data_IF_399028748395
#
_entry.id   IF_399028748395
#
_cell.length_a   1.000
_cell.length_b   1.000
_cell.length_c   1.000
_cell.angle_alpha   90.00
_cell.angle_beta   90.00
_cell.angle_gamma   90.00
#
_symmetry.space_group_name_H-M   'P 1'
#
loop_
_entity.id
_entity.type
_entity.pdbx_description
1 polymer ?
#
# COMPACT_ATOMS: atom_id res chain seq x y z
N UNK A 1 -20.47 0.26 -24.86
CA UNK A 1 -19.29 -0.09 -25.33
C UNK A 1 -17.92 0.21 -24.58
N UNK A 2 -17.75 -0.28 -23.10
CA UNK A 2 -16.83 0.55 -22.14
C UNK A 2 -15.32 0.56 -22.53
N UNK A 3 -14.60 1.32 -22.90
CA UNK A 3 -13.03 1.64 -23.35
C UNK A 3 -12.20 0.47 -22.10
N UNK A 4 -11.94 -0.22 -22.76
CA UNK A 4 -10.61 -0.95 -21.81
C UNK A 4 -9.63 -0.67 -21.75
N UNK A 5 -9.59 0.72 -20.54
CA UNK A 5 -8.81 1.63 -20.80
C UNK A 5 -8.82 1.66 -18.82
N UNK A 6 -7.69 1.58 -18.32
CA UNK A 6 -7.50 2.16 -16.57
C UNK A 6 -6.50 1.21 -15.89
N UNK A 7 -6.37 0.31 -15.80
CA UNK A 7 -5.75 -1.17 -15.52
C UNK A 7 -4.55 -0.94 -14.97
N UNK A 8 -3.38 -0.36 -15.55
CA UNK A 8 -2.03 -0.75 -15.17
C UNK A 8 -1.60 0.64 -14.56
N UNK A 9 -2.14 2.18 -14.94
CA UNK A 9 -1.71 3.52 -14.54
C UNK A 9 -2.74 3.75 -13.05
N UNK A 10 -4.27 2.76 -13.07
CA UNK A 10 -5.10 2.84 -11.79
C UNK A 10 -4.62 2.22 -11.03
N UNK A 11 -4.20 0.70 -11.29
CA UNK A 11 -3.90 -0.12 -9.92
C UNK A 11 -2.68 0.67 -9.18
N UNK A 12 -1.63 1.21 -10.47
CA UNK A 12 -0.66 1.79 -9.74
C UNK A 12 -0.98 3.04 -8.67
N UNK A 13 -1.94 3.87 -8.67
CA UNK A 13 -2.13 4.82 -8.26
C UNK A 13 -3.55 4.64 -6.56
N UNK A 14 -3.44 3.26 -7.06
CA UNK A 14 -4.74 3.33 -5.61
C UNK A 14 -3.57 2.41 -4.65
N UNK A 15 -3.31 2.68 -3.65
CA UNK A 15 -2.78 1.88 -2.14
C UNK A 15 -1.15 1.73 -2.59
N UNK A 16 -0.70 3.19 -1.88
CA UNK A 16 0.83 3.24 -1.50
C UNK A 16 0.46 3.57 -0.59
N UNK A 17 -0.12 2.99 1.05
CA UNK A 17 0.63 2.67 1.84
C UNK A 17 1.62 1.82 2.08
N UNK A 18 2.72 2.15 2.11
CA UNK A 18 4.15 1.32 2.56
C UNK A 18 3.49 0.79 3.90
N UNK A 19 3.57 -0.25 4.02
CA UNK A 19 3.42 -0.76 4.70
C UNK A 19 4.81 -1.33 5.44
N UNK A 20 4.89 -0.01 6.28
CA UNK A 20 5.73 -0.87 7.97
C UNK A 20 7.41 -0.53 7.97
N UNK A 21 8.34 -0.15 7.89
CA UNK A 21 9.48 -0.12 7.88
C UNK A 21 9.68 -0.26 9.33
N UNK A 22 9.44 -1.35 10.05
CA UNK A 22 11.28 -1.69 11.05
C UNK A 22 12.17 -1.77 10.06
N UNK A 23 12.83 -0.45 10.23
CA UNK A 23 14.36 -0.83 9.27
C UNK A 23 15.84 -1.25 10.12
N UNK A 24 15.27 -2.88 9.97
CA UNK A 24 16.48 -3.64 10.15
C UNK A 24 18.21 -2.96 9.40
N UNK A 25 19.26 -3.29 10.59
CA UNK A 25 20.19 -2.69 9.93
C UNK A 25 20.35 -3.40 8.35
N UNK A 26 19.79 -4.47 8.41
CA UNK A 26 19.76 -5.48 6.43
C UNK A 26 18.86 -4.82 5.91
N UNK A 27 17.63 -4.25 6.52
CA UNK A 27 16.52 -3.66 5.50
C UNK A 27 16.95 -2.08 4.81
N UNK A 28 17.88 -1.30 5.97
CA UNK A 28 18.66 0.12 5.73
C UNK A 28 19.42 0.07 4.25
N UNK A 29 20.18 -1.22 4.37
CA UNK A 29 21.63 -1.38 3.59
C UNK A 29 20.92 -2.05 2.43
N UNK A 30 19.83 -2.20 2.21
CA UNK A 30 19.31 -2.62 1.06
C UNK A 30 18.15 -1.65 0.33
N UNK A 31 17.75 -1.01 1.30
CA UNK A 31 17.35 0.32 1.09
C UNK A 31 18.19 1.35 0.23
N UNK A 32 19.02 1.50 0.65
CA UNK A 32 20.22 2.20 0.74
C UNK A 32 21.34 1.46 -0.97
N UNK A 33 21.27 0.68 -1.11
CA UNK A 33 21.53 -0.16 -2.18
C UNK A 33 20.35 0.23 -3.60
N UNK A 34 19.18 -0.06 -3.39
CA UNK A 34 18.36 0.35 -4.23
C UNK A 34 18.11 1.89 -4.25
N UNK A 35 18.29 2.42 -3.58
CA UNK A 35 18.43 3.99 -4.11
C UNK A 35 19.57 3.99 -5.05
N UNK A 36 20.85 3.94 -4.53
CA UNK A 36 22.01 3.89 -5.51
C UNK A 36 21.40 3.11 -6.68
N UNK A 37 21.14 2.16 -6.48
CA UNK A 37 20.08 1.59 -8.31
C UNK A 37 19.60 2.63 -8.76
N UNK A 38 18.54 2.97 -8.18
CA UNK A 38 17.81 3.79 -8.75
C UNK A 38 17.80 5.55 -9.14
N UNK A 39 19.00 5.90 -8.42
CA UNK A 39 19.09 6.72 -8.84
C UNK A 39 20.42 6.90 -10.06
N UNK A 40 21.05 5.67 -10.31
CA UNK A 40 22.19 5.49 -11.12
C UNK A 40 21.44 5.06 -12.63
N UNK A 41 20.17 4.56 -12.53
CA UNK A 41 18.30 4.58 -13.53
C UNK A 41 17.93 5.23 -14.20
N UNK A 42 18.06 6.47 -13.06
CA UNK A 42 16.95 7.41 -13.18
C UNK A 42 16.77 7.80 -14.72
N UNK A 43 17.07 8.03 -15.59
CA UNK A 43 17.53 8.26 -17.13
C UNK A 43 16.63 7.24 -17.87
N UNK A 44 17.02 6.13 -17.76
CA UNK A 44 16.31 4.82 -17.99
C UNK A 44 15.16 4.67 -17.50
N UNK A 45 14.89 5.25 -16.51
CA UNK A 45 13.14 4.88 -16.15
C UNK A 45 12.68 6.10 -16.69
N UNK A 46 13.21 7.29 -16.49
CA UNK A 46 12.43 8.44 -17.65
C UNK A 46 12.29 8.38 -18.93
N UNK A 47 13.35 7.30 -19.51
CA UNK A 47 13.15 6.69 -21.09
C UNK A 47 11.57 5.40 -20.88
N UNK A 48 11.65 4.92 -20.05
CA UNK A 48 10.66 3.92 -19.80
C UNK A 48 9.74 4.55 -20.04
N UNK A 49 9.16 5.16 -18.95
CA UNK A 49 7.58 5.91 -18.68
C UNK A 49 7.52 6.54 -20.21
N UNK A 50 8.55 7.41 -20.94
CA UNK A 50 8.10 7.91 -21.90
C UNK A 50 7.61 6.93 -23.53
N UNK A 51 8.07 6.00 -22.95
CA UNK A 51 8.04 4.82 -24.03
C UNK A 51 6.51 3.88 -23.67
N UNK A 52 6.17 4.38 -22.36
CA UNK A 52 5.32 3.37 -22.00
C UNK A 52 4.09 4.37 -22.52
N UNK A 53 3.91 5.59 -21.84
CA UNK A 53 3.23 6.70 -22.42
C UNK A 53 2.90 6.54 -23.79
N UNK A 54 3.74 6.89 -24.95
CA UNK A 54 3.51 6.89 -26.22
C UNK A 54 2.91 5.51 -27.18
N UNK A 55 2.92 4.34 -26.34
CA UNK A 55 2.24 3.18 -26.63
C UNK A 55 0.54 3.19 -26.57
N UNK A 56 -0.19 3.02 -27.41
CA UNK A 56 -1.64 2.45 -27.33
C UNK A 56 -1.61 1.99 -26.56
N UNK A 57 -3.02 2.15 -25.53
CA UNK A 57 -3.38 1.09 -24.34
C UNK A 57 -3.75 -0.17 -24.88
N UNK A 58 -4.67 -0.20 -26.01
CA UNK A 58 -4.80 -1.86 -26.61
C UNK A 58 -4.14 -2.64 -26.88
N UNK A 59 -2.57 -2.52 -27.23
CA UNK A 59 -1.87 -3.00 -27.75
C UNK A 59 -0.90 -3.88 -26.52
N UNK A 60 -1.92 -4.37 -25.26
CA UNK A 60 -1.06 -5.16 -24.54
C UNK A 60 -0.20 -6.24 -24.64
N UNK A 61 0.08 -6.97 -25.50
CA UNK A 61 1.30 -7.43 -26.11
C UNK A 61 2.05 -7.04 -26.66
N UNK A 62 2.53 -5.58 -27.23
CA UNK A 62 3.17 -5.35 -27.67
C UNK A 62 3.71 -4.30 -26.39
N UNK A 63 2.81 -4.00 -25.69
CA UNK A 63 3.48 -2.44 -24.19
C UNK A 63 4.27 -3.81 -23.55
N UNK A 64 3.97 -5.35 -23.15
CA UNK A 64 4.27 -6.27 -22.11
C UNK A 64 5.74 -6.43 -22.95
N UNK A 65 5.64 -6.73 -24.04
CA UNK A 65 7.60 -6.98 -24.98
C UNK A 65 8.41 -5.69 -24.64
N UNK A 66 7.41 -4.89 -25.01
CA UNK A 66 8.81 -3.43 -24.87
C UNK A 66 9.06 -2.90 -23.35
N UNK A 67 8.15 -3.51 -22.30
CA UNK A 67 8.71 -3.00 -21.00
C UNK A 67 9.53 -4.41 -20.87
N UNK A 68 9.04 -5.63 -21.19
CA UNK A 68 10.25 -6.83 -20.74
C UNK A 68 11.91 -5.88 -21.19
N UNK A 69 11.89 -5.63 -22.21
CA UNK A 69 13.01 -5.42 -22.73
C UNK A 69 13.88 -4.11 -22.26
N UNK A 70 13.39 -3.53 -21.89
CA UNK A 70 13.86 -2.02 -21.52
C UNK A 70 14.73 -1.97 -20.67
N UNK A 71 15.56 -0.88 -20.95
CA UNK A 71 17.37 -1.02 -20.34
C UNK A 71 17.22 -0.87 -18.78
N UNK A 72 15.87 0.07 -18.29
CA UNK A 72 15.74 -0.13 -16.75
C UNK A 72 15.27 -1.59 -16.28
N UNK A 73 14.94 -1.99 -17.17
CA UNK A 73 14.26 -3.50 -16.87
C UNK A 73 14.91 -4.78 -16.10
N UNK A 74 16.18 -4.75 -17.61
CA UNK A 74 17.22 -5.21 -17.71
C UNK A 74 17.96 -4.94 -16.39
N UNK A 75 18.66 -4.32 -16.40
CA UNK A 75 19.22 -3.67 -15.33
C UNK A 75 18.86 -3.89 -13.81
N UNK A 76 17.53 -4.27 -13.51
CA UNK A 76 16.73 -4.05 -12.44
C UNK A 76 16.55 -5.50 -12.35
N UNK A 77 16.79 -6.37 -13.14
CA UNK A 77 16.87 -8.29 -13.33
C UNK A 77 18.34 -7.83 -12.45
N UNK A 78 18.85 -7.58 -13.16
CA UNK A 78 20.96 -7.69 -12.67
C UNK A 78 21.01 -7.57 -11.25
N UNK A 79 20.19 -5.69 -10.98
CA UNK A 79 20.22 -5.48 -9.77
C UNK A 79 19.69 -6.52 -8.46
N UNK A 80 18.52 -7.26 -8.73
CA UNK A 80 17.63 -7.99 -8.18
C UNK A 80 17.86 -9.03 -7.75
N UNK A 81 19.13 -10.16 -8.65
CA UNK A 81 19.74 -11.03 -9.23
C UNK A 81 21.16 -10.88 -7.62
N UNK A 82 22.18 -9.53 -7.77
CA UNK A 82 23.19 -9.67 -7.05
C UNK A 82 22.46 -9.63 -5.46
N UNK A 83 21.27 -8.69 -5.27
CA UNK A 83 20.90 -8.31 -4.01
C UNK A 83 19.76 -9.72 -2.86
N UNK A 84 19.44 -10.55 -3.71
CA UNK A 84 18.39 -11.73 -4.13
C UNK A 84 18.68 -12.46 -2.83
N UNK A 85 20.04 -12.27 -2.06
CA UNK A 85 20.14 -12.64 -0.91
C UNK A 85 19.48 -12.46 0.73
N UNK A 86 20.11 -10.64 0.29
CA UNK A 86 19.30 -9.60 0.96
C UNK A 86 17.89 -9.74 1.34
N UNK A 87 17.13 -9.77 0.28
CA UNK A 87 15.69 -9.48 -0.46
C UNK A 87 15.25 -10.68 0.67
N UNK A 88 15.83 -12.02 0.26
CA UNK A 88 15.21 -12.98 0.89
C UNK A 88 15.17 -13.02 2.36
N UNK A 89 16.32 -12.50 3.05
CA UNK A 89 16.66 -12.69 4.45
C UNK A 89 15.42 -11.48 5.02
N UNK A 90 15.69 -10.16 4.72
CA UNK A 90 14.79 -9.08 4.73
C UNK A 90 13.12 -9.60 5.04
N UNK A 91 12.91 -9.85 3.57
CA UNK A 91 11.26 -10.53 3.56
C UNK A 91 10.90 -11.86 4.12
N UNK A 92 11.77 -12.92 4.28
CA UNK A 92 11.17 -13.77 4.74
C UNK A 92 11.44 -13.61 6.62
N UNK A 93 12.04 -12.42 7.06
CA UNK A 93 11.95 -11.79 8.55
C UNK A 93 10.26 -11.36 8.96
N UNK A 94 10.01 -10.34 7.96
CA UNK A 94 8.52 -9.84 7.82
C UNK A 94 7.64 -11.08 7.32
N UNK A 95 7.36 -11.79 6.60
CA UNK A 95 6.61 -13.12 6.33
C UNK A 95 6.48 -13.83 7.70
N UNK A 96 7.53 -14.10 8.35
CA UNK A 96 7.41 -14.99 9.51
C UNK A 96 6.62 -14.36 11.17
N UNK A 97 6.42 -13.10 10.94
CA UNK A 97 5.85 -12.44 11.99
C UNK A 97 3.89 -12.88 11.73
N UNK A 98 3.41 -13.24 10.69
CA UNK A 98 2.11 -13.47 10.24
C UNK A 98 1.93 -14.89 11.02
N UNK A 99 0.90 -14.94 11.56
CA UNK A 99 0.18 -16.28 11.77
C UNK A 99 0.13 -17.62 10.44
N UNK A 100 -0.28 -18.49 10.88
CA UNK A 100 -0.52 -19.47 9.50
C UNK A 100 -2.02 -19.30 9.13
N UNK A 101 -2.71 -20.11 7.98
CA UNK A 101 -4.06 -19.71 7.72
C UNK A 101 -4.60 -20.65 8.83
N UNK A 102 -6.02 -20.24 9.14
CA UNK A 102 -7.04 -21.29 10.08
C UNK A 102 -7.24 -22.11 9.11
N UNK A 103 -7.35 -23.62 9.65
CA UNK A 103 -8.40 -24.57 8.69
C UNK A 103 -9.02 -24.02 8.24
N UNK A 104 -10.03 -23.21 8.72
CA UNK A 104 -11.62 -23.39 8.10
C UNK A 104 -10.80 -22.59 6.30
N UNK A 105 -10.54 -21.53 6.48
CA UNK A 105 -9.75 -20.72 5.39
C UNK A 105 -9.21 -21.33 4.55
N UNK A 106 -8.55 -22.65 4.63
CA UNK A 106 -7.80 -23.68 4.12
C UNK A 106 -9.11 -24.49 3.22
N UNK A 107 -10.00 -25.09 3.93
CA UNK A 107 -11.41 -25.63 3.50
C UNK A 107 -12.52 -24.87 2.49
N UNK A 108 -12.14 -23.92 2.21
CA UNK A 108 -13.31 -22.90 1.07
C UNK A 108 -12.73 -23.56 -0.07
N UNK A 109 -13.17 -22.89 -1.15
CA UNK A 109 -13.41 -23.53 -2.53
C UNK A 109 -12.95 -22.63 -3.61
N UNK A 110 -11.27 -22.92 -3.66
CA UNK A 110 -9.85 -22.56 -4.09
C UNK A 110 -10.40 -22.41 -5.81
N UNK A 111 -10.88 -21.70 -6.71
CA UNK A 111 -10.48 -21.09 -8.12
C UNK A 111 -9.28 -20.72 -8.36
N UNK A 112 -8.72 -21.55 -9.33
CA UNK A 112 -7.11 -21.31 -10.03
C UNK A 112 -7.38 -21.31 -11.47
N UNK A 113 -8.49 -21.07 -12.26
CA UNK A 113 -8.81 -21.38 -13.08
C UNK A 113 -8.80 -19.93 -13.89
N UNK A 114 -9.51 -18.82 -13.60
CA UNK A 114 -10.24 -17.72 -13.43
C UNK A 114 -9.02 -17.03 -13.80
N UNK A 115 -7.68 -17.58 -13.78
CA UNK A 115 -6.47 -16.64 -13.87
C UNK A 115 -5.33 -16.67 -15.29
N UNK A 116 -5.55 -17.49 -15.93
CA UNK A 116 -4.08 -18.36 -16.62
C UNK A 116 -5.20 -18.01 -18.19
N UNK A 117 -5.20 -16.53 -18.65
CA UNK A 117 -5.27 -16.15 -19.83
C UNK A 117 -4.21 -16.12 -19.93
N UNK A 118 -3.22 -16.20 -21.36
CA UNK A 118 -2.29 -15.58 -21.83
C UNK A 118 -2.84 -13.87 -22.21
N UNK A 119 -2.01 -12.93 -22.02
CA UNK A 119 -2.16 -11.49 -22.26
C UNK A 119 -3.55 -11.16 -21.15
N UNK A 120 -3.59 -12.07 -20.39
CA UNK A 120 -4.65 -11.34 -19.11
C UNK A 120 -3.62 -10.58 -18.11
N UNK A 121 -4.18 -9.31 -17.39
CA UNK A 121 -3.52 -8.48 -16.02
C UNK A 121 -2.86 -10.19 -15.24
N UNK A 122 -3.50 -10.73 -14.68
CA UNK A 122 -2.87 -11.77 -13.91
C UNK A 122 -1.57 -12.54 -14.10
N UNK A 123 -1.89 -12.92 -15.66
CA UNK A 123 -0.87 -13.51 -16.69
C UNK A 123 0.07 -12.91 -16.74
N UNK A 124 0.57 -11.51 -16.21
CA UNK A 124 1.73 -10.87 -15.96
C UNK A 124 2.05 -9.97 -14.91
N UNK A 125 1.71 -10.70 -14.04
CA UNK A 125 1.95 -10.57 -12.43
C UNK A 125 3.84 -10.11 -12.44
N UNK A 126 4.05 -10.75 -12.90
CA UNK A 126 5.57 -11.14 -12.22
C UNK A 126 6.31 -9.39 -12.66
N UNK A 127 5.71 -9.26 -13.67
CA UNK A 127 5.92 -7.82 -13.72
C UNK A 127 5.97 -6.77 -12.70
N UNK A 128 5.16 -7.12 -11.93
CA UNK A 128 4.91 -6.17 -11.00
C UNK A 128 5.86 -6.10 -9.73
N UNK A 129 6.80 -6.93 -9.75
CA UNK A 129 8.31 -7.16 -8.81
C UNK A 129 8.72 -6.30 -9.12
N UNK A 130 8.84 -5.24 -10.20
CA UNK A 130 9.82 -3.71 -10.05
C UNK A 130 9.56 -2.57 -9.23
N UNK A 131 7.65 -2.71 -8.46
CA UNK A 131 7.31 -1.74 -7.76
C UNK A 131 7.25 -2.57 -6.32
N UNK A 132 8.05 -3.53 -6.52
CA UNK A 132 7.79 -4.14 -4.99
C UNK A 132 9.60 -3.98 -4.31
N UNK A 133 10.10 -3.22 -5.44
CA UNK A 133 11.70 -2.98 -4.74
C UNK A 133 11.44 -2.33 -3.26
N UNK A 134 11.35 -1.67 -3.13
CA UNK A 134 10.89 -1.22 -1.71
C UNK A 134 9.77 -2.01 -0.94
N UNK A 135 9.54 -2.92 -1.11
CA UNK A 135 8.62 -3.91 -0.65
C UNK A 135 9.17 -5.21 0.33
N UNK A 136 8.91 -4.88 1.89
CA UNK A 136 9.51 -6.25 2.28
C UNK A 136 8.08 -6.72 3.20
N UNK A 137 6.94 -5.88 3.56
CA UNK A 137 6.16 -7.17 4.30
C UNK A 137 5.27 -7.26 2.81
N UNK A 138 4.16 -8.48 3.32
CA UNK A 138 3.54 -9.05 2.67
C UNK A 138 2.56 -8.12 2.16
N UNK A 139 1.72 -7.08 3.49
CA UNK A 139 0.40 -6.22 3.34
C UNK A 139 0.20 -6.06 1.84
N UNK A 140 1.32 -5.13 1.61
CA UNK A 140 1.31 -4.75 0.10
C UNK A 140 1.41 -4.98 -1.34
N UNK A 141 2.10 -6.43 -1.13
CA UNK A 141 1.59 -7.50 -1.93
C UNK A 141 0.51 -7.96 -2.22
N UNK A 142 -0.16 -8.41 -0.91
CA UNK A 142 -1.81 -8.93 -0.77
C UNK A 142 -2.82 -7.93 -1.43
N UNK A 143 -2.32 -6.47 -1.53
CA UNK A 143 -2.97 -5.21 -1.90
C UNK A 143 -3.10 -5.44 -3.33
N UNK A 144 -2.03 -5.44 -4.05
CA UNK A 144 -1.28 -5.51 -5.45
C UNK A 144 -2.15 -6.46 -6.17
N UNK A 145 -2.14 -8.06 -5.14
CA UNK A 145 -2.70 -9.19 -5.72
C UNK A 145 -4.45 -9.02 -5.65
N UNK A 146 -4.95 -8.32 -4.39
CA UNK A 146 -6.30 -8.29 -4.54
C UNK A 146 -6.90 -7.36 -5.21
N UNK A 147 -6.01 -6.29 -6.01
CA UNK A 147 -6.42 -4.90 -6.64
C UNK A 147 -6.60 -5.83 -7.78
N UNK A 148 -5.98 -6.73 -8.41
CA UNK A 148 -5.77 -7.68 -9.71
C UNK A 148 -7.28 -8.62 -9.90
N UNK A 149 -7.29 -8.96 -8.72
CA UNK A 149 -8.47 -9.30 -8.93
C UNK A 149 -10.19 -8.76 -8.55
N UNK A 150 -9.84 -7.70 -8.19
CA UNK A 150 -11.39 -6.64 -8.27
C UNK A 150 -11.44 -6.39 -9.50
N UNK A 151 -10.35 -6.23 -10.11
CA UNK A 151 -10.29 -5.75 -11.53
C UNK A 151 -11.15 -6.74 -12.34
N UNK A 152 -10.87 -7.71 -12.38
CA UNK A 152 -11.80 -9.18 -13.02
C UNK A 152 -12.78 -9.33 -12.78
N UNK A 153 -13.18 -8.93 -11.55
CA UNK A 153 -15.05 -9.02 -10.80
C UNK A 153 -15.71 -7.70 -11.30
N UNK A 154 -15.00 -6.37 -11.73
CA UNK A 154 -15.59 -5.38 -12.02
C UNK A 154 -15.75 -5.16 -13.76
N UNK A 155 -14.52 -6.21 -14.40
CA UNK A 155 -14.81 -6.47 -15.65
C UNK A 155 -15.94 -7.22 -16.26
N UNK A 156 -16.24 -7.93 -15.27
CA UNK A 156 -17.04 -8.99 -15.78
C UNK A 156 -18.99 -8.13 -15.22
N UNK A 157 -19.63 -8.33 -16.34
CA UNK A 157 -20.94 -7.15 -16.01
C UNK A 157 -21.78 -8.02 -14.74
N UNK A 158 -21.47 -9.34 -14.97
CA UNK A 158 -22.38 -10.45 -13.87
C UNK A 158 -22.20 -9.74 -12.48
N UNK A 159 -20.86 -9.75 -12.22
CA UNK A 159 -20.42 -9.66 -10.55
C UNK A 159 -20.29 -7.91 -10.76
N UNK A 160 -20.92 -6.74 -11.38
CA UNK A 160 -20.71 -5.42 -10.71
C UNK A 160 -20.99 -5.21 -9.59
N UNK A 161 -22.54 -5.77 -9.20
CA UNK A 161 -23.31 -5.54 -7.52
C UNK A 161 -22.22 -6.03 -6.36
N UNK A 162 -21.84 -6.97 -6.97
CA UNK A 162 -21.28 -7.47 -5.84
C UNK A 162 -19.60 -6.76 -5.71
N UNK A 163 -19.14 -6.35 -6.51
CA UNK A 163 -17.50 -5.21 -7.02
C UNK A 163 -17.55 -4.70 -5.60
N UNK A 164 -18.81 -3.54 -5.75
CA UNK A 164 -19.21 -2.20 -4.90
C UNK A 164 -19.25 -2.63 -3.23
N UNK A 165 -19.98 -3.67 -3.18
CA UNK A 165 -20.37 -4.22 -2.03
C UNK A 165 -19.16 -4.84 -1.38
N UNK A 166 -18.05 -5.51 -2.05
CA UNK A 166 -16.51 -5.70 -1.99
C UNK A 166 -15.61 -4.40 -1.64
N UNK A 167 -15.78 -3.47 -2.39
CA UNK A 167 -14.88 -2.20 -1.96
C UNK A 167 -15.55 -1.50 -0.65
N UNK A 168 -16.87 -1.64 -0.27
CA UNK A 168 -17.34 -1.08 0.81
C UNK A 168 -16.98 -2.14 2.26
N UNK A 169 -17.41 -3.18 2.43
CA UNK A 169 -16.77 -4.15 3.26
C UNK A 169 -15.36 -4.07 3.31
N UNK A 170 -14.72 -4.32 2.41
CA UNK A 170 -13.21 -4.01 2.85
C UNK A 170 -12.12 -2.86 3.08
N UNK A 171 -13.06 -1.61 2.97
CA UNK A 171 -12.55 -0.45 3.34
C UNK A 171 -13.57 -0.17 4.54
N UNK A 172 -14.56 -1.10 5.08
CA UNK A 172 -15.00 -0.52 6.36
C UNK A 172 -13.90 -1.61 7.79
N UNK A 173 -14.17 -2.68 6.83
CA UNK A 173 -13.53 -3.88 7.53
C UNK A 173 -11.94 -4.68 7.64
N UNK A 174 -11.34 -3.79 6.86
CA UNK A 174 -10.21 -4.22 6.38
C UNK A 174 -9.74 -5.32 5.85
N UNK A 175 -8.47 -6.45 5.99
CA UNK A 175 -8.07 -7.47 5.41
C UNK A 175 -7.29 -8.41 6.62
N UNK A 176 -7.74 -9.37 7.06
CA UNK A 176 -6.47 -10.10 7.48
C UNK A 176 -5.53 -11.47 6.50
N UNK A 177 -3.91 -10.84 6.79
CA UNK A 177 -3.42 -11.47 6.45
C UNK A 177 -2.71 -12.41 7.34
N UNK A 178 -2.21 -13.62 6.29
CA UNK A 178 -1.49 -14.64 6.46
C UNK A 178 -0.90 -15.37 6.19
N UNK A 179 0.24 -16.12 6.60
CA UNK A 179 1.67 -16.73 5.60
C UNK A 179 2.11 -18.36 5.85
N UNK A 180 2.70 -19.03 4.97
CA UNK A 180 3.28 -20.16 5.55
C UNK A 180 4.33 -20.34 4.63
N UNK A 181 5.60 -20.66 5.27
CA UNK A 181 6.58 -21.32 4.77
C UNK A 181 6.58 -22.25 4.06
N UNK A 182 6.49 -22.50 2.18
CA UNK A 182 6.72 -23.73 1.85
C UNK A 182 8.10 -24.58 1.66
N UNK A 183 9.49 -23.81 1.01
CA UNK A 183 10.55 -24.66 0.76
C UNK A 183 11.42 -23.33 0.15
N UNK A 184 12.73 -23.42 0.16
CA UNK A 184 13.13 -22.17 -0.66
C UNK A 184 13.12 -21.14 -0.08
N UNK A 185 13.16 -20.32 -0.93
CA UNK A 185 12.33 -19.00 -0.94
C UNK A 185 11.01 -18.87 -1.39
N UNK A 186 10.26 -19.66 -1.33
CA UNK A 186 8.96 -19.21 -1.66
C UNK A 186 8.29 -19.69 -0.15
N UNK A 187 6.88 -18.34 -0.01
CA UNK A 187 5.94 -18.33 0.72
C UNK A 187 4.74 -18.28 -0.04
N UNK A 188 3.51 -19.26 0.59
CA UNK A 188 2.70 -19.22 0.19
C UNK A 188 1.53 -18.05 1.11
N UNK A 189 1.19 -16.71 0.90
CA UNK A 189 0.49 -15.68 1.29
C UNK A 189 -1.21 -15.90 1.47
N UNK A 190 -2.04 -15.58 1.96
CA UNK A 190 -3.69 -15.63 1.82
C UNK A 190 -3.83 -14.21 2.31
N UNK A 191 -4.89 -13.87 1.53
CA UNK A 191 -5.50 -12.23 2.36
C UNK A 191 -7.31 -12.54 2.23
N UNK A 192 -7.51 -12.36 3.34
CA UNK A 192 -8.86 -12.45 3.39
C UNK A 192 -9.35 -10.87 3.67
N UNK A 193 -11.17 -10.85 3.04
CA UNK A 193 -11.98 -10.04 3.61
C UNK A 193 -13.06 -10.89 3.81
N UNK A 194 -14.31 -10.00 4.33
CA UNK A 194 -15.70 -10.65 4.73
C UNK A 194 -16.07 -11.25 3.38
N UNK A 195 -15.82 -10.90 2.14
CA UNK A 195 -16.18 -10.74 0.79
C UNK A 195 -15.32 -12.50 -0.25
N UNK A 196 -14.46 -12.09 -0.07
CA UNK A 196 -12.96 -12.66 -0.83
C UNK A 196 -11.84 -13.13 -0.12
N UNK A 197 -10.96 -14.16 -0.06
CA UNK A 197 -10.29 -14.25 0.25
C UNK A 197 -9.13 -14.56 -1.10
N UNK A 198 -7.87 -14.17 -1.50
CA UNK A 198 -6.68 -14.12 -2.20
C UNK A 198 -6.39 -15.14 -1.48
N UNK A 199 -5.21 -15.89 -2.49
CA UNK A 199 -4.09 -17.07 -2.01
C UNK A 199 -3.43 -16.37 -3.34
N UNK A 200 -2.06 -16.51 -3.09
CA UNK A 200 -0.59 -16.75 -3.96
C UNK A 200 0.40 -17.12 -3.49
N UNK A 201 1.57 -17.44 -4.14
CA UNK A 201 2.67 -17.83 -3.41
C UNK A 201 4.03 -16.67 -4.50
N UNK A 202 4.36 -16.53 -3.13
CA UNK A 202 5.65 -15.39 -3.47
C UNK A 202 7.04 -15.59 -3.24
N UNK A 203 7.84 -15.43 -4.04
CA UNK A 203 9.40 -15.67 -4.55
C UNK A 203 9.56 -14.50 -3.24
N UNK A 204 10.12 -14.80 -2.38
CA UNK A 204 10.65 -13.54 -1.42
C UNK A 204 12.43 -12.75 -1.73
N UNK A 205 12.78 -13.67 -2.67
CA UNK A 205 14.01 -13.69 -2.95
C UNK A 205 13.95 -12.60 -4.67
N UNK A 206 13.24 -12.85 -5.46
CA UNK A 206 13.10 -12.51 -6.53
C UNK A 206 11.73 -11.60 -6.46
N UNK A 207 10.43 -11.49 -5.55
CA UNK A 207 9.65 -10.08 -5.23
C UNK A 207 8.50 -10.88 -6.55
N UNK A 208 8.42 -12.03 -6.58
CA UNK A 208 7.56 -12.49 -7.91
C UNK A 208 6.14 -13.02 -7.51
N UNK A 209 5.41 -13.14 -7.72
CA UNK A 209 3.67 -13.94 -7.42
C UNK A 209 3.65 -14.41 -8.28
N UNK A 210 3.13 -15.56 -7.43
CA UNK A 210 2.80 -16.95 -9.07
C UNK A 210 1.72 -17.70 -8.21
N UNK A 211 0.92 -18.60 -9.29
CA UNK A 211 0.08 -19.58 -8.82
C UNK A 211 -1.11 -18.51 -7.68
N UNK A 212 -1.66 -17.20 -8.17
CA UNK A 212 -2.52 -16.57 -7.65
C UNK A 212 -3.82 -17.47 -7.52
N UNK A 213 -5.02 -17.80 -6.69
CA UNK A 213 -5.88 -18.28 -6.74
C UNK A 213 -7.03 -17.37 -5.70
N UNK A 214 -8.28 -17.60 -5.95
CA UNK A 214 -9.81 -16.93 -5.25
C UNK A 214 -10.96 -17.75 -4.82
N UNK A 215 -10.93 -17.31 -3.42
CA UNK A 215 -12.90 -17.92 -3.50
C UNK A 215 -13.81 -17.61 -4.36
N UNK A 216 -15.03 -17.81 -4.20
CA UNK A 216 -15.95 -17.35 -4.48
C UNK A 216 -16.49 -16.08 -3.35
N UNK A 217 -16.69 -15.20 -4.47
CA UNK A 217 -17.43 -14.19 -3.52
C UNK A 217 -18.46 -14.16 -2.86
N UNK A 218 -18.41 -13.78 -1.65
CA UNK A 218 -19.27 -13.72 -0.46
C UNK A 218 -19.81 -14.83 -0.13
N UNK A 219 -19.05 -16.02 -0.08
CA UNK A 219 -19.14 -17.59 0.21
C UNK A 219 -20.17 -17.46 1.55
N UNK A 220 -21.22 -18.16 2.24
CA UNK A 220 -21.30 -18.42 3.35
C UNK A 220 -20.30 -19.34 4.19
N UNK A 221 -19.24 -19.69 3.52
CA UNK A 221 -18.24 -20.39 4.85
C UNK A 221 -17.47 -19.01 5.73
N UNK A 222 -17.77 -17.50 5.03
CA UNK A 222 -16.88 -16.80 5.69
C UNK A 222 -17.38 -16.68 7.05
N UNK A 223 -18.33 -16.48 7.49
CA UNK A 223 -19.27 -16.55 8.54
C UNK A 223 -19.19 -17.81 9.36
N UNK A 224 -18.33 -18.62 9.12
CA UNK A 224 -18.36 -19.92 10.14
C UNK A 224 -16.52 -20.03 10.71
N UNK A 225 -15.80 -19.34 9.72
CA UNK A 225 -14.60 -19.17 10.61
C UNK A 225 -14.36 -18.16 11.48
N UNK A 226 -13.36 -18.87 12.45
CA UNK A 226 -12.66 -18.04 13.69
C UNK A 226 -11.65 -17.41 13.25
N UNK A 227 -11.45 -16.39 12.56
CA UNK A 227 -10.57 -15.35 12.50
C UNK A 227 -9.38 -15.10 13.66
N UNK A 228 -8.39 -15.52 13.73
CA UNK A 228 -7.31 -15.61 14.71
C UNK A 228 -6.62 -14.07 14.11
N UNK A 229 -5.80 -13.58 15.08
CA UNK A 229 -4.92 -12.24 14.57
C UNK A 229 -4.12 -12.37 13.67
N UNK A 230 -3.82 -11.78 12.81
CA UNK A 230 -3.12 -11.87 11.29
C UNK A 230 -1.55 -12.03 11.76
N UNK A 231 -0.99 -11.54 12.79
CA UNK A 231 0.01 -11.04 13.42
C UNK A 231 0.49 -12.34 14.40
N UNK A 232 1.30 -12.96 14.16
CA UNK A 232 1.46 -14.27 15.84
C UNK A 232 2.68 -13.77 16.89
N UNK A 233 3.64 -12.46 15.85
CA UNK A 233 4.80 -12.37 16.28
C UNK A 233 5.29 -10.51 16.07
N UNK A 234 4.65 -9.96 16.72
CA UNK A 234 4.74 -8.74 16.49
C UNK A 234 6.09 -8.18 16.77
N UNK A 235 6.50 -7.88 15.56
CA UNK A 235 8.18 -7.42 16.44
C UNK A 235 8.13 -5.87 16.95
N UNK A 236 7.59 -5.14 17.04
CA UNK A 236 7.79 -3.94 17.47
C UNK A 236 6.07 -3.46 18.17
N UNK A 237 5.83 -2.81 19.04
CA UNK A 237 4.86 -1.61 19.60
C UNK A 237 3.76 -1.63 18.48
N UNK A 238 4.29 -0.60 17.35
CA UNK A 238 3.58 -0.29 15.83
C UNK A 238 3.19 -1.12 15.63
N UNK A 239 3.65 -2.41 15.47
CA UNK A 239 3.11 -3.53 14.41
C UNK A 239 2.13 -4.54 15.51
N UNK A 240 2.32 -4.38 16.44
CA UNK A 240 0.82 -5.33 17.70
C UNK A 240 -0.12 -4.24 17.74
N UNK A 241 0.34 -2.86 17.92
CA UNK A 241 -1.02 -1.72 17.79
C UNK A 241 -1.73 -1.63 16.42
N UNK A 242 -1.15 -2.00 15.80
CA UNK A 242 -1.82 -1.97 13.90
C UNK A 242 -2.96 -3.49 14.48
N UNK A 243 -1.97 -4.66 14.64
CA UNK A 243 -2.65 -5.81 14.45
C UNK A 243 -3.76 -5.84 15.65
N UNK A 244 -3.48 -5.34 16.90
CA UNK A 244 -5.14 -5.10 17.81
C UNK A 244 -6.09 -4.27 17.44
N UNK A 245 -5.75 -2.91 16.74
CA UNK A 245 -6.70 -2.29 15.80
C UNK A 245 -6.83 -2.99 14.34
N UNK A 246 -6.50 -3.23 13.71
CA UNK A 246 -7.43 -4.12 12.67
C UNK A 246 -8.13 -5.36 13.28
N UNK A 247 -7.74 -6.19 14.07
CA UNK A 247 -8.88 -7.36 14.66
C UNK A 247 -10.22 -6.53 15.21
N UNK A 248 -9.85 -5.49 16.22
CA UNK A 248 -11.20 -4.64 16.75
C UNK A 248 -12.00 -4.23 15.68
N UNK A 249 -11.44 -3.60 13.88
CA UNK A 249 -11.72 -3.21 13.48
C UNK A 249 -12.74 -4.64 12.59
N UNK A 250 -12.02 -5.62 12.34
CA UNK A 250 -12.99 -6.96 11.72
C UNK A 250 -13.80 -7.23 12.37
N UNK A 251 -13.56 -7.34 13.58
CA UNK A 251 -14.65 -8.06 14.71
C UNK A 251 -15.70 -7.24 15.21
N UNK A 252 -15.59 -5.81 14.48
CA UNK A 252 -16.67 -5.35 14.19
C UNK A 252 -18.31 -5.83 13.18
N UNK A 253 -17.57 -6.24 12.08
CA UNK A 253 -18.64 -6.78 10.97
C UNK A 253 -19.91 -6.97 12.04
N UNK A 254 -21.23 -6.75 11.03
CA UNK A 254 -22.35 -7.47 11.29
C UNK A 254 -22.55 -8.69 11.59
N UNK A 255 -23.00 -9.40 12.42
CA UNK A 255 -23.51 -10.63 12.37
C UNK A 255 -24.34 -11.12 10.96
N UNK A 256 -25.44 -10.27 10.60
CA UNK A 256 -26.50 -10.43 9.65
C UNK A 256 -25.36 -10.05 8.16
N UNK A 257 -24.27 -9.53 8.01
CA UNK A 257 -23.52 -9.14 6.97
C UNK A 257 -23.75 -7.62 6.88
N UNK A 258 -23.91 -6.99 5.73
CA UNK A 258 -23.84 -6.05 4.81
C UNK A 258 -24.78 -5.90 4.09
N UNK A 259 -25.95 -5.68 3.83
CA UNK A 259 -27.09 -5.66 2.93
C UNK A 259 -27.63 -4.72 2.47
N UNK A 260 -27.24 -3.14 2.48
CA UNK A 260 -27.70 -2.39 1.72
C UNK A 260 -26.53 -1.04 1.61
N UNK A 261 -27.28 0.04 0.69
CA UNK A 261 -26.35 1.31 1.28
C UNK A 261 -26.88 2.21 2.14
N UNK A 262 -27.68 2.47 2.76
CA UNK A 262 -28.10 2.75 3.64
C UNK A 262 -27.60 2.47 5.16
N UNK A 263 -27.32 1.58 5.06
CA UNK A 263 -26.60 0.72 6.28
C UNK A 263 -24.95 1.32 6.45
N UNK A 264 -24.37 1.15 4.92
CA UNK A 264 -23.05 2.05 5.14
C UNK A 264 -22.44 3.16 6.22
N UNK A 265 -23.53 3.96 5.71
CA UNK A 265 -23.20 5.33 6.57
C UNK A 265 -23.39 5.08 7.76
N UNK A 266 -24.06 4.48 8.19
CA UNK A 266 -24.95 3.90 9.52
C UNK A 266 -23.45 2.83 10.12
N UNK A 267 -22.89 2.52 9.67
CA UNK A 267 -21.78 1.45 9.60
C UNK A 267 -20.63 2.38 10.18
N UNK A 268 -20.48 3.37 9.07
CA UNK A 268 -19.08 4.45 8.69
C UNK A 268 -19.09 5.09 9.71
N UNK A 269 -20.24 5.90 10.80
CA UNK A 269 -20.19 6.68 12.07
C UNK A 269 -19.73 5.61 12.80
N UNK A 270 -20.21 4.09 13.25
CA UNK A 270 -20.23 3.22 14.21
C UNK A 270 -18.76 3.07 14.04
N UNK A 271 -17.95 2.60 12.99
CA UNK A 271 -16.42 2.38 12.95
C UNK A 271 -16.07 3.60 14.04
N UNK A 272 -16.10 4.69 13.11
CA UNK A 272 -15.39 6.37 13.80
C UNK A 272 -15.63 6.03 14.99
N UNK A 273 -16.24 5.89 15.98
CA UNK A 273 -16.96 5.66 16.59
C UNK A 273 -15.74 4.85 17.41
N UNK A 274 -15.70 4.22 17.26
CA UNK A 274 -15.01 2.72 17.42
C UNK A 274 -13.23 2.99 17.62
N UNK A 275 -12.81 3.48 16.42
CA UNK A 275 -11.55 4.03 15.91
C UNK A 275 -11.43 5.00 17.26
N UNK A 276 -11.85 6.33 17.47
CA UNK A 276 -12.12 7.24 18.20
C UNK A 276 -11.62 6.31 20.17
N UNK A 277 -12.58 5.86 19.98
CA UNK A 277 -12.66 5.02 21.50
C UNK A 277 -11.18 3.92 21.63
N UNK A 278 -10.87 3.68 20.64
CA UNK A 278 -9.77 2.47 20.82
C UNK A 278 -8.56 3.59 20.60
N UNK A 279 -8.21 4.50 19.61
CA UNK A 279 -6.99 5.91 19.56
C UNK A 279 -7.38 6.61 21.23
N UNK A 280 -8.52 6.87 22.10
CA UNK A 280 -8.51 6.86 23.48
C UNK A 280 -8.01 6.24 24.53
N UNK A 281 -8.54 4.95 24.31
CA UNK A 281 -7.74 4.02 25.41
C UNK A 281 -6.60 3.26 25.15
N UNK A 282 -5.95 3.63 23.69
CA UNK A 282 -4.67 3.26 23.82
C UNK A 282 -3.42 4.46 23.49
N UNK A 283 -3.52 5.55 23.97
CA UNK A 283 -2.88 6.49 23.80
C UNK A 283 -1.48 6.62 23.79
N UNK A 284 -1.54 5.75 25.00
CA UNK A 284 0.39 5.65 25.85
C UNK A 284 0.96 4.66 24.90
N UNK A 285 0.56 3.87 24.26
CA UNK A 285 1.09 2.70 23.18
C UNK A 285 0.74 3.84 21.77
N UNK A 286 0.30 4.10 21.50
CA UNK A 286 0.18 5.02 19.93
C UNK A 286 1.38 6.02 20.41
N UNK A 287 1.54 6.67 20.79
CA UNK A 287 2.88 8.32 21.90
C UNK A 287 3.64 7.35 21.31
N UNK A 288 4.07 6.10 22.01
CA UNK A 288 5.62 5.45 22.21
C UNK A 288 5.66 5.17 20.71
N UNK A 289 4.50 3.92 19.91
CA UNK A 289 4.37 3.87 18.75
C UNK A 289 5.43 4.96 17.69
N UNK A 290 4.38 6.04 18.14
CA UNK A 290 4.85 7.06 16.73
C UNK A 290 6.05 8.10 17.27
N UNK A 291 6.13 8.03 18.17
CA UNK A 291 7.12 8.78 18.93
C UNK A 291 9.07 7.94 18.58
N UNK A 292 8.54 6.75 18.41
CA UNK A 292 10.04 5.77 18.14
C UNK A 292 10.12 5.96 16.76
N UNK A 293 9.36 5.56 15.72
CA UNK A 293 8.82 6.15 14.63
C UNK A 293 9.88 7.58 14.02
N UNK A 294 8.93 8.55 15.17
CA UNK A 294 9.81 10.27 14.71
C UNK A 294 11.09 10.12 15.10
N UNK A 295 11.69 9.81 16.25
CA UNK A 295 13.05 9.96 16.73
C UNK A 295 13.95 9.34 15.82
N UNK A 296 13.90 8.06 15.28
CA UNK A 296 14.33 7.46 13.93
C UNK A 296 14.61 8.08 12.47
N UNK A 297 13.67 9.62 12.55
CA UNK A 297 13.86 10.23 11.55
C UNK A 297 14.58 11.80 11.99
N UNK A 298 14.61 11.99 13.01
CA UNK A 298 15.22 13.29 13.99
C UNK A 298 16.76 13.86 12.84
N UNK A 299 16.57 14.83 12.30
CA UNK A 299 17.38 15.46 10.97
C UNK A 299 16.68 16.25 10.35
N UNK A 300 17.29 17.28 10.19
CA UNK A 300 17.24 19.07 9.28
C UNK A 300 16.66 18.62 7.64
N UNK A 301 15.41 18.72 7.25
CA UNK A 301 15.02 18.29 5.63
C UNK A 301 15.53 19.18 4.61
N UNK A 302 15.74 18.04 3.74
CA UNK A 302 16.91 18.69 2.90
C UNK A 302 16.27 19.84 1.81
N UNK A 303 17.28 20.46 1.84
CA UNK A 303 16.66 21.84 0.53
C UNK A 303 15.54 21.06 -0.03
N UNK A 304 14.59 21.89 -0.80
CA UNK A 304 13.26 22.17 -1.46
C UNK A 304 13.74 22.14 -2.82
N UNK A 305 14.92 22.18 -3.28
CA UNK A 305 15.63 23.08 -4.57
C UNK A 305 15.02 22.39 -5.93
N UNK A 306 14.53 23.15 -6.87
CA UNK A 306 13.55 23.03 -7.62
C UNK A 306 11.83 22.27 -7.55
N UNK A 307 11.48 22.78 -6.13
CA UNK A 307 10.31 22.46 -5.69
C UNK A 307 9.88 23.99 -5.37
N UNK A 308 8.43 23.92 -5.97
CA UNK A 308 7.34 25.03 -5.86
C UNK A 308 6.54 24.79 -4.78
N UNK A 309 6.14 25.40 -3.97
CA UNK A 309 5.36 25.30 -2.87
C UNK A 309 3.72 25.53 -3.58
N UNK A 310 2.57 24.73 -3.30
CA UNK A 310 1.31 24.90 -3.64
C UNK A 310 0.04 25.67 -3.18
N UNK A 311 0.89 25.53 -2.15
CA UNK A 311 0.06 25.77 -0.48
C UNK A 311 0.64 26.96 -0.16
N UNK A 312 -0.15 28.00 0.40
CA UNK A 312 -0.16 29.14 2.03
C UNK A 312 -0.47 28.50 3.33
N UNK A 313 -0.19 30.10 4.07
CA UNK A 313 -0.16 29.58 5.43
C UNK A 313 -2.01 29.57 5.85
N UNK A 314 -2.53 30.09 5.07
CA UNK A 314 -4.26 29.72 5.20
C UNK A 314 -5.05 28.91 5.04
N UNK A 315 -3.85 28.20 3.69
CA UNK A 315 -4.59 26.56 2.98
C UNK A 315 -4.66 25.55 4.05
N UNK A 316 -6.38 25.27 4.28
CA UNK A 316 -6.31 23.70 5.06
C UNK A 316 -6.71 22.69 3.77
N UNK A 317 -5.64 21.64 3.56
CA UNK A 317 -5.60 20.98 2.34
C UNK A 317 -6.13 19.54 3.05
N UNK A 318 -6.42 19.34 4.40
CA UNK A 318 -6.61 18.28 4.69
C UNK A 318 -7.86 18.15 5.63
N UNK A 319 -8.69 19.09 5.61
CA UNK A 319 -9.80 18.79 6.61
C UNK A 319 -11.11 17.37 6.41
N UNK A 320 -11.21 17.23 5.18
CA UNK A 320 -11.35 15.70 4.63
C UNK A 320 -10.46 14.38 5.12
N UNK A 321 -9.35 14.58 5.18
CA UNK A 321 -8.67 13.55 5.18
C UNK A 321 -8.19 13.40 6.30
N UNK A 322 -7.71 14.64 7.22
CA UNK A 322 -7.43 14.30 9.36
C UNK A 322 -8.99 13.73 9.21
N UNK A 323 -9.22 12.25 10.24
CA UNK A 323 -10.09 12.07 10.78
C UNK A 323 -9.90 11.12 11.32
N UNK A 324 -10.71 10.47 12.45
CA UNK A 324 -10.62 9.79 13.59
C UNK A 324 -10.07 8.71 12.77
N UNK A 325 -10.77 8.42 11.72
CA UNK A 325 -9.68 7.12 10.82
C UNK A 325 -8.17 7.16 10.47
N UNK A 326 -8.31 8.12 9.89
CA UNK A 326 -6.56 8.35 9.75
C UNK A 326 -5.88 8.29 11.10
N UNK A 327 -6.21 9.09 11.92
CA UNK A 327 -5.40 9.28 13.15
C UNK A 327 -5.34 8.12 13.83
N UNK A 328 -6.73 7.10 14.31
CA UNK A 328 -5.94 6.02 14.90
C UNK A 328 -5.59 4.95 13.93
N UNK A 329 -5.22 4.87 12.47
CA UNK A 329 -4.66 3.75 12.08
C UNK A 329 -3.35 4.45 11.46
N UNK A 330 -3.19 5.36 11.31
CA UNK A 330 -1.77 6.54 10.63
C UNK A 330 -0.71 5.73 12.08
N UNK A 331 0.11 5.56 11.78
CA UNK A 331 1.51 5.04 12.48
C UNK A 331 2.94 5.80 12.24
N UNK A 332 2.91 5.60 10.54
CA UNK A 332 3.74 6.02 10.32
C UNK A 332 3.86 7.36 9.62
N UNK A 333 5.01 8.26 9.31
CA UNK A 333 4.79 8.95 8.71
C UNK A 333 4.54 9.52 7.21
N UNK A 334 4.78 8.55 6.46
CA UNK A 334 4.35 7.85 5.47
C UNK A 334 3.17 7.83 4.64
N UNK A 335 2.81 7.36 5.76
CA UNK A 335 1.26 7.27 5.47
C UNK A 335 0.05 8.68 5.27
N UNK A 336 0.76 9.18 6.49
CA UNK A 336 0.21 10.96 5.99
C UNK A 336 0.55 11.39 5.32
N UNK A 337 1.77 11.54 4.33
CA UNK A 337 2.07 12.05 3.40
C UNK A 337 1.08 11.45 2.38
N UNK A 338 1.07 10.40 1.93
CA UNK A 338 0.69 9.59 0.98
C UNK A 338 -1.06 10.63 1.20
N UNK A 339 -1.58 10.26 2.35
CA UNK A 339 -3.53 10.87 2.33
C UNK A 339 -3.20 12.72 2.21
N UNK A 340 -2.31 13.17 2.52
CA UNK A 340 -2.19 14.89 2.13
C UNK A 340 -1.33 14.68 0.28
N UNK A 341 -0.85 13.70 -0.26
CA UNK A 341 -0.82 13.93 -1.73
C UNK A 341 -2.02 13.78 -2.39
N UNK A 342 -3.04 12.70 -1.80
CA UNK A 342 -4.60 12.44 -2.05
C UNK A 342 -5.34 14.21 -1.90
N UNK A 343 -4.92 14.89 -0.74
CA UNK A 343 -5.79 15.94 -0.52
C UNK A 343 -5.17 16.89 -1.41
N UNK A 344 -4.28 16.96 -1.47
CA UNK A 344 -3.89 18.23 -2.11
C UNK A 344 -4.41 18.22 -3.96
N UNK A 345 -4.35 17.18 -4.42
CA UNK A 345 -5.37 16.68 -5.32
C UNK A 345 -6.66 17.15 -5.55
N UNK A 346 -7.47 16.80 -4.46
CA UNK A 346 -8.71 17.32 -4.32
C UNK A 346 -9.13 18.95 -4.56
N UNK A 347 -7.87 19.28 -3.70
CA UNK A 347 -7.84 20.65 -3.19
C UNK A 347 -7.34 21.79 -3.92
N UNK A 348 -6.55 21.51 -4.68
CA UNK A 348 -5.80 22.39 -6.17
C UNK A 348 -5.96 21.47 -7.20
N UNK A 349 -7.16 20.92 -7.21
CA UNK A 349 -7.74 20.32 -8.69
C UNK A 349 -6.79 19.90 -9.72
N UNK A 350 -5.56 18.95 -9.32
CA UNK A 350 -4.32 18.84 -9.63
C UNK A 350 -5.04 17.92 -11.20
N UNK A 351 -4.13 17.08 -11.93
CA UNK A 351 -4.42 16.70 -12.95
C UNK A 351 -4.10 15.35 -12.12
N UNK A 352 -5.31 14.33 -12.50
CA UNK A 352 -5.02 12.90 -11.83
C UNK A 352 -3.91 11.85 -12.48
N UNK A 353 -2.94 12.29 -13.80
CA UNK A 353 -2.21 12.02 -14.07
C UNK A 353 -0.94 12.16 -13.79
N UNK A 354 -1.17 13.59 -13.60
CA UNK A 354 0.49 14.11 -12.95
C UNK A 354 0.89 13.63 -10.92
N UNK A 355 -0.80 13.18 -10.55
CA UNK A 355 -0.73 12.38 -9.29
C UNK A 355 -0.56 10.85 -9.64
N UNK A 356 -0.72 10.48 -10.67
CA UNK A 356 -0.19 8.77 -11.19
C UNK A 356 1.31 8.91 -11.15
N UNK A 357 1.31 9.36 -11.62
CA UNK A 357 3.02 9.59 -11.81
C UNK A 357 4.11 9.78 -10.88
N UNK A 358 3.73 10.76 -9.67
CA UNK A 358 4.15 11.23 -8.97
C UNK A 358 4.07 9.45 -7.63
N UNK A 359 2.94 9.23 -7.50
CA UNK A 359 2.66 7.98 -6.71
C UNK A 359 3.85 7.07 -7.71
N UNK A 360 3.69 6.46 -8.72
CA UNK A 360 4.89 6.01 -9.35
C UNK A 360 6.61 6.49 -9.01
N UNK A 361 6.64 7.48 -9.39
CA UNK A 361 8.00 8.01 -8.87
C UNK A 361 8.21 7.62 -7.52
N UNK A 362 7.31 7.72 -6.30
CA UNK A 362 7.35 7.74 -4.51
C UNK A 362 7.74 6.08 -4.57
N UNK A 363 7.01 5.41 -5.23
CA UNK A 363 7.50 3.78 -5.08
C UNK A 363 9.06 3.78 -5.53
N UNK A 364 9.04 3.97 -6.69
CA UNK A 364 10.22 3.71 -7.50
C UNK A 364 11.31 4.62 -6.68
N UNK A 365 11.74 5.63 -6.44
CA UNK A 365 12.73 6.33 -6.23
C UNK A 365 12.68 6.19 -4.44
N UNK A 366 11.79 6.08 -3.79
CA UNK A 366 11.41 6.31 -2.92
C UNK A 366 10.84 7.56 -1.87
N UNK A 367 10.19 7.77 -0.43
CA UNK A 367 10.13 9.32 -0.44
C UNK A 367 11.21 9.05 1.31
N UNK A 368 12.06 10.17 1.02
CA UNK A 368 12.75 10.76 2.21
C UNK A 368 12.29 11.40 2.90
N UNK A 369 11.64 10.59 4.70
CA UNK A 369 11.41 11.35 5.53
C UNK A 369 12.15 12.28 6.90
N UNK A 370 11.60 13.11 6.84
CA UNK A 370 12.29 13.99 8.15
C UNK A 370 11.54 14.32 9.42
N UNK A 371 12.15 14.04 10.55
CA UNK A 371 11.09 14.63 11.52
C UNK A 371 12.31 15.57 12.50
N UNK A 372 10.99 16.92 13.16
CA UNK A 372 12.04 17.89 14.24
C UNK A 372 10.69 18.13 15.17
N UNK A 373 11.27 17.70 16.28
CA UNK A 373 10.30 17.66 17.65
C UNK A 373 10.18 19.28 17.70
N UNK A 374 9.22 19.81 17.86
CA UNK A 374 8.28 21.26 18.34
C UNK A 374 8.21 20.93 19.80
N UNK A 375 7.48 20.06 19.91
CA UNK A 375 7.22 20.43 21.69
C UNK A 375 6.86 19.00 22.21
N UNK A 376 6.47 18.83 23.62
CA UNK A 376 6.37 17.36 23.62
C UNK A 376 4.98 16.48 23.12
N UNK A 377 4.32 16.99 22.68
CA UNK A 377 2.89 16.51 21.60
C UNK A 377 2.85 16.67 20.29
N UNK A 378 3.79 17.55 19.84
CA UNK A 378 3.65 17.99 18.58
C UNK A 378 5.39 17.98 17.82
N UNK A 379 5.28 17.46 16.54
CA UNK A 379 6.58 16.56 15.39
C UNK A 379 6.27 17.58 14.39
N UNK A 380 6.49 18.54 13.79
CA UNK A 380 7.02 18.31 12.39
C UNK A 380 7.47 17.40 11.45
N UNK A 381 6.93 17.03 10.08
CA UNK A 381 7.25 16.31 9.88
C UNK A 381 7.40 16.44 8.19
N UNK A 382 8.71 15.73 7.57
CA UNK A 382 8.61 15.99 6.02
C UNK A 382 8.99 15.58 5.54
N UNK A 383 8.15 14.95 4.58
CA UNK A 383 8.36 14.06 3.22
C UNK A 383 8.72 14.52 1.95
N UNK A 384 10.17 14.10 1.03
CA UNK A 384 10.33 14.59 0.64
C UNK A 384 10.66 13.50 -0.64
N UNK A 385 9.81 13.35 -1.80
CA UNK A 385 10.25 12.52 -2.57
C UNK A 385 10.70 13.55 -3.98
N UNK A 386 10.50 12.43 -5.13
CA UNK A 386 11.05 12.72 -6.76
C UNK A 386 10.72 13.65 -7.23
N UNK A 387 9.29 14.14 -7.07
CA UNK A 387 8.61 15.00 -7.99
C UNK A 387 7.33 15.32 -7.05
N UNK A 388 6.96 15.19 -5.41
CA UNK A 388 6.57 16.00 -4.81
C UNK A 388 7.10 16.03 -3.41
N UNK A 389 6.75 16.80 -2.53
CA UNK A 389 7.13 16.94 -1.44
C UNK A 389 5.97 17.63 -0.68
N UNK A 390 5.85 16.94 1.40
CA UNK A 390 4.96 17.30 2.06
C UNK A 390 5.58 17.80 3.13
N UNK A 391 4.87 18.70 4.15
CA UNK A 391 5.21 19.24 5.53
C UNK A 391 3.79 18.91 6.18
N UNK A 392 3.38 18.57 7.74
CA UNK A 392 2.74 18.74 8.11
C UNK A 392 3.25 18.63 9.98
N UNK A 393 2.22 19.32 10.76
CA UNK A 393 2.93 19.34 12.23
C UNK A 393 1.66 17.65 12.64
N UNK A 394 2.24 16.90 13.14
CA UNK A 394 1.16 15.36 14.24
C UNK A 394 1.71 15.99 15.51
N UNK A 395 0.41 15.81 16.03
CA UNK A 395 -0.64 15.85 17.74
C UNK A 395 -0.18 14.80 17.96
N UNK A 396 0.77 14.31 18.78
CA UNK A 396 0.56 12.74 19.47
C UNK A 396 -0.29 12.50 20.48
N UNK A 397 -1.02 13.51 20.85
CA UNK A 397 -2.40 12.95 22.23
C UNK A 397 -3.20 12.53 20.99
N UNK A 398 -3.90 13.12 20.13
CA UNK A 398 -4.76 13.29 19.40
C UNK A 398 -4.77 12.51 17.82
N UNK A 399 -3.78 12.36 17.65
CA UNK A 399 -3.65 11.32 16.36
C UNK A 399 -3.57 12.71 15.34
N UNK A 400 -4.06 13.83 15.33
CA UNK A 400 -4.55 14.65 13.97
C UNK A 400 -2.96 15.12 13.93
N UNK A 401 -3.38 15.87 12.30
CA UNK A 401 -2.27 16.49 11.48
C UNK A 401 -3.07 17.85 11.93
N UNK A 402 -2.53 19.44 11.65
CA UNK A 402 -2.65 20.23 10.83
C UNK A 402 -1.38 20.70 10.55
N UNK A 403 -1.56 22.38 9.54
CA UNK A 403 -0.27 23.18 8.84
C UNK A 403 0.00 22.60 7.76
N UNK A 404 -0.58 21.46 6.95
CA UNK A 404 -0.26 20.49 6.13
C UNK A 404 0.29 21.47 4.76
N UNK A 405 1.64 21.35 3.87
CA UNK A 405 1.64 22.32 3.01
C UNK A 405 2.31 20.85 1.82
N UNK A 406 2.18 21.53 0.72
CA UNK A 406 2.29 20.52 -0.73
C UNK A 406 3.22 21.28 -1.52
N UNK A 407 4.37 20.31 -1.84
CA UNK A 407 5.23 21.54 -2.55
C UNK A 407 5.08 20.38 -3.87
N UNK A 408 5.40 20.72 -5.48
CA UNK A 408 5.89 19.73 -6.57
C UNK A 408 6.70 20.30 -7.40
N UNK A 409 7.80 19.30 -7.50
CA UNK A 409 8.79 19.29 -8.56
C UNK A 409 8.80 20.68 -9.49
N UNK A 410 9.64 21.60 -9.84
CA UNK A 410 9.33 22.41 -11.24
C UNK A 410 9.99 21.25 -12.41
N UNK A 411 8.91 21.11 -13.32
CA UNK A 411 9.58 20.02 -14.34
C UNK A 411 10.48 21.17 -15.27
N UNK A 412 12.23 20.89 -15.58
CA UNK A 412 12.83 21.72 -16.38
C UNK A 412 12.08 22.03 -17.76
N UNK A 413 11.53 23.76 -18.27
CA UNK A 413 10.91 23.88 -19.33
C UNK A 413 11.44 23.42 -20.84
N UNK A 414 10.71 22.48 -21.29
CA UNK A 414 11.14 21.39 -22.09
C UNK A 414 11.13 22.08 -23.44
#
# INVERSE_FOLDING_TARGET
>A
MIKKIVSLTFICSLLTCVAYSQTTKEEKELLNAVDRFTNANKQNWNDLEKLMNSLPDDEIAQRTEKFRNAVFIKSFNVFNQANGDKYAAVRTAKFAQYAPPPPALLALDWDTSSLRAPNSLTGNIDLFSVILLRTFDPTLTAQIANSMFAITIFSDSTLQPMALRYYRVKGMYGMQLYTRHLSGDYWQVWAADHILAVSFRYDVRRGIISAPSRTKLDDPAYARIQWPHSIEKPANETVRLMDDLLQSIWDSYPATGYDNEDHYFRYRQLQTAKLAAFLSSNRGRYRIAIEQELRSLEQPPATLTGFKELTTAEDDIVPYRDSAYNAATFLYPRQWATAIQMAALSYLQLDPKDYGRRVQHNAIFGLNSYARRLNDDEWEVWNIGALDACSYIWDLRSGHVNKARYWVREEPAS
#
